data_IF_396358192706
#
_entry.id   IF_396358192706
#
_cell.length_a   1.000
_cell.length_b   1.000
_cell.length_c   1.000
_cell.angle_alpha   90.00
_cell.angle_beta   90.00
_cell.angle_gamma   90.00
#
_symmetry.space_group_name_H-M   'P 1'
#
loop_
_entity.id
_entity.type
_entity.pdbx_description
1 polymer ?
#
# COMPACT_ATOMS: atom_id res chain seq x y z
N UNK A 1 2.85 -76.78 -60.91
CA UNK A 1 3.16 -76.05 -59.25
C UNK A 1 3.48 -75.85 -59.00
N UNK A 2 2.88 -73.67 -59.00
CA UNK A 2 3.37 -73.08 -59.11
C UNK A 2 2.43 -72.67 -57.23
N UNK A 3 3.37 -72.52 -56.32
CA UNK A 3 3.01 -72.28 -55.31
C UNK A 3 2.61 -70.37 -55.06
N UNK A 4 1.73 -70.24 -54.82
CA UNK A 4 1.10 -68.62 -54.37
C UNK A 4 1.42 -68.95 -53.47
N UNK A 5 1.95 -68.15 -52.75
CA UNK A 5 2.29 -67.92 -51.35
C UNK A 5 1.45 -66.37 -51.29
N UNK A 6 0.36 -66.28 -50.03
CA UNK A 6 -0.94 -64.99 -49.84
C UNK A 6 0.13 -63.92 -49.24
N UNK A 7 0.11 -62.87 -49.82
CA UNK A 7 0.70 -61.59 -49.16
C UNK A 7 -0.20 -61.40 -47.89
N UNK A 8 0.71 -60.89 -46.66
CA UNK A 8 -0.26 -60.46 -45.70
C UNK A 8 -0.86 -59.00 -46.00
N UNK A 9 -2.21 -59.28 -45.60
CA UNK A 9 -3.41 -58.02 -45.64
C UNK A 9 -2.92 -57.38 -44.90
N UNK A 10 -2.30 -55.70 -45.49
CA UNK A 10 -2.89 -54.74 -44.39
C UNK A 10 -3.61 -54.72 -43.63
N UNK A 11 -3.58 -54.02 -42.20
CA UNK A 11 -4.64 -54.14 -41.48
C UNK A 11 -5.48 -53.00 -42.15
N UNK A 12 -6.77 -53.48 -42.45
CA UNK A 12 -7.43 -51.98 -42.92
C UNK A 12 -7.86 -51.27 -41.70
N UNK A 13 -7.27 -49.88 -41.89
CA UNK A 13 -7.22 -48.61 -40.77
C UNK A 13 -8.69 -48.27 -40.64
N UNK A 14 -9.16 -48.77 -39.92
CA UNK A 14 -10.56 -48.37 -39.41
C UNK A 14 -11.11 -47.40 -40.08
N UNK A 15 -11.92 -46.52 -40.65
CA UNK A 15 -12.59 -45.06 -40.84
C UNK A 15 -12.91 -44.52 -39.79
N UNK A 16 -13.47 -44.91 -38.62
CA UNK A 16 -13.42 -44.30 -37.57
C UNK A 16 -12.27 -43.32 -36.74
N UNK A 17 -11.00 -44.45 -37.07
CA UNK A 17 -9.71 -43.77 -36.51
C UNK A 17 -9.34 -42.92 -37.37
N UNK A 18 -9.58 -42.67 -39.18
CA UNK A 18 -8.97 -41.74 -40.07
C UNK A 18 -9.81 -40.60 -39.49
N UNK A 19 -11.11 -40.43 -39.74
CA UNK A 19 -12.29 -39.74 -39.50
C UNK A 19 -12.24 -39.09 -38.38
N UNK A 20 -11.30 -39.91 -36.94
CA UNK A 20 -11.40 -38.83 -35.60
C UNK A 20 -9.93 -38.11 -35.89
N UNK A 21 -8.72 -38.93 -36.40
CA UNK A 21 -7.47 -38.16 -36.78
C UNK A 21 -7.62 -36.99 -37.53
N UNK A 22 -8.61 -36.75 -38.80
CA UNK A 22 -8.82 -36.00 -39.54
C UNK A 22 -9.59 -34.47 -38.93
N UNK A 23 -10.67 -34.75 -38.19
CA UNK A 23 -11.85 -33.89 -38.08
C UNK A 23 -11.62 -33.71 -36.74
N UNK A 24 -10.51 -33.98 -35.86
CA UNK A 24 -10.06 -33.38 -33.93
C UNK A 24 -8.72 -33.72 -33.86
N UNK A 25 -8.63 -34.61 -34.39
CA UNK A 25 -6.89 -34.30 -33.99
C UNK A 25 -5.78 -33.27 -34.51
N UNK A 26 -6.03 -33.24 -36.15
CA UNK A 26 -5.78 -32.13 -36.55
C UNK A 26 -5.87 -31.01 -36.36
N UNK A 27 -7.65 -30.74 -36.21
CA UNK A 27 -7.42 -29.14 -35.93
C UNK A 27 -7.03 -28.92 -34.72
N UNK A 28 -7.43 -29.89 -33.84
CA UNK A 28 -6.86 -29.35 -32.61
C UNK A 28 -5.08 -29.08 -32.50
N UNK A 29 -4.53 -29.92 -33.17
CA UNK A 29 -2.79 -29.54 -33.32
C UNK A 29 -2.48 -28.49 -33.95
N UNK A 30 -3.43 -27.91 -35.20
CA UNK A 30 -3.51 -26.51 -35.60
C UNK A 30 -4.08 -25.86 -34.83
N UNK A 31 -4.87 -25.88 -33.74
CA UNK A 31 -5.53 -24.80 -32.93
C UNK A 31 -3.93 -24.98 -31.98
N UNK A 32 -3.65 -25.27 -31.39
CA UNK A 32 -2.86 -25.82 -30.29
C UNK A 32 -1.25 -24.62 -30.71
N UNK A 33 -1.16 -25.47 -31.73
CA UNK A 33 0.27 -24.67 -32.56
C UNK A 33 0.29 -23.22 -32.70
N UNK A 34 -1.15 -22.36 -33.53
CA UNK A 34 -1.54 -21.19 -33.19
C UNK A 34 -1.32 -20.58 -32.06
N UNK A 35 -1.74 -20.92 -31.30
CA UNK A 35 -1.85 -20.39 -29.32
C UNK A 35 -0.46 -20.98 -29.40
N UNK A 36 0.44 -21.46 -29.49
CA UNK A 36 1.33 -21.50 -28.98
C UNK A 36 2.60 -20.88 -29.69
N UNK A 37 2.48 -20.64 -30.98
CA UNK A 37 3.31 -19.46 -31.87
C UNK A 37 2.52 -18.15 -31.20
N UNK A 38 1.69 -17.56 -31.02
CA UNK A 38 0.98 -16.53 -30.32
C UNK A 38 1.71 -15.92 -28.76
N UNK A 39 1.65 -17.34 -28.38
CA UNK A 39 2.01 -17.44 -26.88
C UNK A 39 3.45 -16.91 -26.65
N UNK A 40 4.27 -17.59 -27.76
CA UNK A 40 5.57 -17.26 -27.77
C UNK A 40 6.05 -15.38 -28.54
N UNK A 41 5.48 -15.22 -29.65
CA UNK A 41 4.93 -14.01 -30.16
C UNK A 41 5.08 -13.20 -29.28
N UNK A 42 4.11 -13.42 -28.46
CA UNK A 42 3.80 -12.42 -27.16
C UNK A 42 4.67 -12.72 -25.90
N UNK A 43 5.34 -13.46 -26.24
CA UNK A 43 6.05 -13.80 -24.85
C UNK A 43 7.92 -13.04 -25.29
N UNK A 44 7.79 -12.97 -26.62
CA UNK A 44 9.01 -12.35 -27.42
C UNK A 44 8.83 -10.64 -27.33
N UNK A 45 7.48 -10.15 -27.59
CA UNK A 45 7.60 -8.62 -27.72
C UNK A 45 6.86 -8.27 -26.64
N UNK A 46 7.13 -8.49 -25.58
CA UNK A 46 6.52 -8.27 -24.17
C UNK A 46 7.46 -7.30 -23.82
N UNK A 47 6.99 -6.12 -23.89
CA UNK A 47 7.85 -4.91 -23.31
C UNK A 47 7.14 -3.94 -21.86
N UNK A 48 7.75 -4.19 -20.96
CA UNK A 48 6.71 -3.91 -19.66
C UNK A 48 6.46 -2.02 -20.18
N UNK A 49 5.01 -2.16 -19.47
CA UNK A 49 4.79 -1.11 -20.30
C UNK A 49 5.06 0.34 -18.83
N UNK A 50 5.70 1.45 -19.28
CA UNK A 50 6.43 2.22 -18.61
C UNK A 50 5.20 3.00 -17.97
N UNK A 51 5.57 3.67 -16.89
CA UNK A 51 4.85 4.82 -16.31
C UNK A 51 4.22 6.07 -17.19
N UNK A 52 5.01 5.99 -18.57
CA UNK A 52 4.57 6.92 -19.57
C UNK A 52 3.04 6.89 -19.77
N UNK A 53 2.96 5.31 -20.66
CA UNK A 53 2.00 4.30 -20.97
C UNK A 53 0.99 4.35 -20.19
N UNK A 54 1.06 4.04 -18.66
CA UNK A 54 -0.15 4.09 -17.60
C UNK A 54 -1.14 5.38 -17.90
N UNK A 55 -0.37 6.64 -17.58
CA UNK A 55 -0.86 7.80 -17.45
C UNK A 55 -1.59 7.81 -19.07
N UNK A 56 -1.07 7.49 -20.46
CA UNK A 56 -1.67 7.57 -21.85
C UNK A 56 -2.76 6.92 -21.55
N UNK A 57 -2.84 5.34 -21.32
CA UNK A 57 -3.84 4.55 -20.68
C UNK A 57 -5.08 5.60 -20.11
N UNK A 58 -4.80 6.12 -18.79
CA UNK A 58 -5.56 6.93 -17.81
C UNK A 58 -6.35 7.94 -18.68
N UNK A 59 -5.82 8.39 -19.67
CA UNK A 59 -5.87 9.44 -20.87
C UNK A 59 -7.35 8.97 -21.21
N UNK A 60 -6.86 8.09 -22.66
CA UNK A 60 -7.61 7.76 -23.29
C UNK A 60 -8.10 6.48 -23.22
N UNK A 61 -8.03 5.63 -22.55
CA UNK A 61 -8.65 4.53 -22.30
C UNK A 61 -9.80 4.34 -22.19
N UNK A 62 -10.85 3.13 -22.08
CA UNK A 62 -11.79 2.76 -21.71
C UNK A 62 -11.94 2.66 -20.81
N UNK A 63 -13.28 2.97 -19.33
CA UNK A 63 -13.26 2.91 -18.12
C UNK A 63 -12.74 1.90 -17.41
N UNK A 64 -12.27 0.33 -18.07
CA UNK A 64 -12.31 -0.35 -16.89
C UNK A 64 -10.43 -0.11 -17.15
N UNK A 65 -9.82 -0.03 -18.23
CA UNK A 65 -8.85 0.23 -18.78
C UNK A 65 -7.91 1.47 -17.83
N UNK A 66 -8.80 2.63 -17.64
CA UNK A 66 -8.26 3.80 -16.97
C UNK A 66 -7.98 3.57 -15.68
N UNK A 67 -8.98 3.18 -14.95
CA UNK A 67 -8.49 2.70 -13.64
C UNK A 67 -7.43 1.40 -13.09
N UNK A 68 -7.67 0.61 -13.89
CA UNK A 68 -6.29 -0.72 -13.90
C UNK A 68 -4.75 0.58 -14.35
N UNK A 69 -5.08 0.88 -15.03
CA UNK A 69 -3.55 1.46 -15.61
C UNK A 69 -3.07 2.81 -14.14
N UNK A 70 -4.54 3.06 -13.48
CA UNK A 70 -4.07 4.17 -12.28
C UNK A 70 -3.60 3.12 -10.98
N UNK A 71 -3.90 2.09 -10.97
CA UNK A 71 -3.71 1.23 -10.12
C UNK A 71 -2.35 0.60 -10.13
N UNK A 72 -1.90 0.07 -11.42
CA UNK A 72 -0.43 -0.21 -11.86
C UNK A 72 0.41 0.91 -11.44
N UNK A 73 0.00 1.65 -11.74
CA UNK A 73 0.76 3.11 -11.35
C UNK A 73 1.27 3.77 -10.47
N UNK A 74 0.19 3.80 -9.29
CA UNK A 74 0.37 3.49 -8.04
C UNK A 74 1.39 2.36 -7.46
N UNK A 75 1.12 1.12 -8.19
CA UNK A 75 2.29 0.14 -7.73
C UNK A 75 4.05 0.28 -7.64
N UNK A 76 3.99 0.81 -9.47
CA UNK A 76 5.57 1.25 -9.74
C UNK A 76 6.14 2.18 -8.75
N UNK A 77 5.06 3.34 -9.24
CA UNK A 77 5.91 4.71 -8.74
C UNK A 77 6.60 4.79 -6.93
N UNK A 78 5.97 3.95 -6.38
CA UNK A 78 6.56 3.28 -4.96
C UNK A 78 7.94 3.18 -4.85
N UNK A 79 8.39 2.49 -6.35
CA UNK A 79 10.16 2.08 -6.01
C UNK A 79 10.88 2.71 -7.01
N UNK A 80 10.19 3.83 -7.77
CA UNK A 80 11.33 4.35 -8.94
C UNK A 80 11.55 6.04 -8.68
N UNK A 81 12.29 6.16 -8.12
CA UNK A 81 12.98 7.57 -8.14
C UNK A 81 13.46 8.37 -9.23
N UNK A 82 13.79 7.76 -10.48
CA UNK A 82 14.11 7.82 -12.06
C UNK A 82 13.41 9.07 -12.86
N UNK A 83 12.05 8.46 -12.34
CA UNK A 83 10.89 9.02 -13.12
C UNK A 83 10.51 10.28 -12.97
N UNK A 84 10.74 10.43 -11.40
CA UNK A 84 10.51 12.00 -10.86
C UNK A 84 11.28 13.26 -11.01
N UNK A 85 12.28 12.93 -11.59
CA UNK A 85 13.27 14.18 -12.56
C UNK A 85 13.09 14.36 -14.10
N UNK A 86 11.56 13.43 -14.16
CA UNK A 86 11.15 14.15 -15.46
C UNK A 86 10.40 14.91 -15.69
N UNK A 87 10.48 16.58 -15.72
CA UNK A 87 9.22 17.13 -15.52
C UNK A 87 7.94 17.20 -16.82
N UNK A 88 7.93 16.43 -17.75
CA UNK A 88 7.24 16.16 -18.61
C UNK A 88 6.50 15.39 -17.75
N UNK A 89 6.72 14.34 -17.34
CA UNK A 89 6.15 12.79 -16.77
C UNK A 89 5.34 13.55 -14.98
N UNK A 90 6.10 14.69 -14.61
CA UNK A 90 5.56 14.97 -13.46
C UNK A 90 4.04 16.12 -13.91
N UNK A 91 4.39 16.80 -15.11
CA UNK A 91 3.32 18.00 -15.47
C UNK A 91 1.95 16.71 -16.15
N UNK A 92 2.70 16.03 -16.41
CA UNK A 92 1.13 15.18 -17.32
C UNK A 92 0.89 14.36 -16.15
N UNK A 93 1.04 13.79 -15.13
CA UNK A 93 0.60 13.60 -14.18
C UNK A 93 -0.43 14.17 -13.39
N UNK A 94 -0.34 15.24 -13.09
CA UNK A 94 -0.47 16.41 -12.68
C UNK A 94 -1.90 17.01 -12.96
N UNK A 95 -1.60 17.09 -14.49
CA UNK A 95 -2.77 17.42 -15.54
C UNK A 95 -3.57 15.98 -15.73
N UNK A 96 -3.37 14.68 -15.34
CA UNK A 96 -3.87 13.85 -15.62
C UNK A 96 -5.25 13.44 -14.08
N UNK A 97 -4.65 13.71 -13.18
CA UNK A 97 -5.10 14.15 -11.82
C UNK A 97 -6.14 15.14 -11.79
N UNK A 98 -5.89 16.29 -12.05
CA UNK A 98 -6.55 17.54 -12.40
C UNK A 98 -8.03 17.14 -12.98
N UNK A 99 -7.53 16.59 -13.99
CA UNK A 99 -8.85 16.15 -15.38
C UNK A 99 -10.00 15.01 -14.91
N UNK A 100 -9.09 14.50 -14.00
CA UNK A 100 -9.72 12.81 -13.40
C UNK A 100 -11.04 13.23 -12.27
N UNK A 101 -11.45 14.62 -11.76
CA UNK A 101 -12.22 15.15 -11.15
C UNK A 101 -13.74 14.43 -11.23
N UNK A 102 -14.11 14.25 -12.12
CA UNK A 102 -15.38 14.12 -12.54
C UNK A 102 -15.18 12.33 -13.32
N UNK A 103 -14.49 11.53 -13.31
CA UNK A 103 -13.96 10.44 -13.52
C UNK A 103 -14.78 9.08 -12.61
N UNK A 104 -14.23 7.86 -12.84
CA UNK A 104 -14.52 6.84 -12.15
C UNK A 104 -13.66 7.05 -10.45
N UNK A 105 -14.18 7.39 -9.41
CA UNK A 105 -13.20 7.50 -8.30
C UNK A 105 -12.22 6.65 -8.45
N UNK A 106 -11.98 5.40 -8.64
CA UNK A 106 -11.25 4.39 -8.22
C UNK A 106 -9.75 5.44 -9.23
N UNK A 107 -10.02 5.77 -10.33
CA UNK A 107 -8.91 6.77 -11.26
C UNK A 107 -8.43 7.66 -9.96
N UNK A 108 -9.20 8.81 -9.78
CA UNK A 108 -8.95 9.95 -8.76
C UNK A 108 -8.09 9.55 -7.52
N UNK A 109 -8.51 7.82 -6.64
CA UNK A 109 -8.01 8.08 -5.32
C UNK A 109 -6.56 6.91 -6.01
N UNK A 110 -6.58 6.05 -7.03
CA UNK A 110 -5.14 5.54 -6.89
C UNK A 110 -3.83 6.73 -7.58
N UNK A 111 -4.39 7.88 -7.96
CA UNK A 111 -3.53 9.12 -8.81
C UNK A 111 -3.41 9.51 -7.91
N UNK A 112 -3.96 9.97 -7.17
CA UNK A 112 -4.20 10.70 -5.02
C UNK A 112 -2.29 9.79 -4.61
N UNK A 113 -2.85 8.25 -4.44
CA UNK A 113 -1.92 7.40 -4.12
C UNK A 113 -0.75 7.37 -4.89
N UNK A 114 -0.70 7.09 -6.04
CA UNK A 114 0.58 7.57 -6.60
C UNK A 114 1.21 8.90 -6.34
N UNK A 115 0.89 9.84 -6.46
CA UNK A 115 1.24 10.87 -5.76
C UNK A 115 1.63 11.00 -4.77
N UNK A 116 1.29 10.47 -3.92
CA UNK A 116 1.61 10.14 -2.03
C UNK A 116 3.13 9.64 -2.46
N UNK A 117 2.71 8.34 -2.67
CA UNK A 117 3.84 7.17 -2.69
C UNK A 117 5.22 7.95 -3.14
N UNK A 118 5.37 8.76 -3.87
CA UNK A 118 6.69 9.33 -4.69
C UNK A 118 7.51 10.09 -3.83
N UNK A 119 6.86 10.36 -2.74
CA UNK A 119 7.59 11.43 -1.97
C UNK A 119 8.24 12.80 -2.38
N UNK A 120 7.57 12.95 -3.80
CA UNK A 120 7.61 14.13 -4.30
C UNK A 120 6.68 15.23 -4.05
N UNK A 121 7.57 16.17 -3.32
CA UNK A 121 6.51 17.33 -2.89
C UNK A 121 5.89 18.28 -3.60
N UNK A 122 6.20 18.26 -4.95
CA UNK A 122 5.79 19.11 -6.03
C UNK A 122 4.19 18.66 -6.19
N UNK A 123 3.35 18.02 -5.42
CA UNK A 123 2.53 16.82 -5.95
C UNK A 123 1.15 17.56 -4.66
N UNK A 124 2.18 18.79 -3.59
CA UNK A 124 1.17 19.23 -2.52
C UNK A 124 0.11 19.48 -2.56
N UNK A 125 0.61 21.20 -3.63
CA UNK A 125 -0.17 21.85 -4.16
C UNK A 125 -1.49 21.36 -5.05
N UNK A 126 -1.32 20.86 -5.95
CA UNK A 126 -2.29 20.02 -6.92
C UNK A 126 -3.54 18.97 -5.80
N UNK A 127 -2.72 18.51 -4.67
CA UNK A 127 -3.41 17.60 -3.45
C UNK A 127 -3.91 18.45 -2.86
N UNK A 128 -3.50 19.38 -2.48
CA UNK A 128 -4.19 20.41 -1.28
C UNK A 128 -5.57 21.35 -2.45
N UNK A 129 -5.55 21.55 -3.51
CA UNK A 129 -6.24 22.56 -3.92
C UNK A 129 -7.42 21.30 -4.47
N UNK A 130 -6.95 19.99 -4.61
CA UNK A 130 -8.27 18.64 -4.82
C UNK A 130 -8.96 18.75 -4.08
N UNK A 131 -8.47 18.26 -2.50
CA UNK A 131 -9.72 18.20 -1.51
C UNK A 131 -10.58 19.39 -0.93
N UNK A 132 -10.67 20.04 -1.13
CA UNK A 132 -11.29 21.36 -1.03
C UNK A 132 -12.74 20.89 -2.02
N UNK A 133 -12.81 20.73 -3.34
CA UNK A 133 -13.76 20.57 -3.86
C UNK A 133 -14.00 18.67 -4.63
N UNK A 134 -13.47 18.13 -3.52
CA UNK A 134 -13.56 16.58 -4.14
C UNK A 134 -14.86 16.24 -3.45
N UNK A 135 -15.01 15.13 -4.11
CA UNK A 135 -16.27 13.96 -4.15
C UNK A 135 -15.51 13.22 -2.02
N UNK A 136 -17.00 12.98 -2.04
CA UNK A 136 -16.39 12.25 0.00
C UNK A 136 -15.80 11.04 0.16
N UNK A 137 -16.15 10.20 -1.28
CA UNK A 137 -15.49 8.64 -1.28
C UNK A 137 -13.91 9.06 -1.84
N UNK A 138 -13.48 10.13 -2.11
CA UNK A 138 -11.86 10.67 -2.63
C UNK A 138 -10.97 11.15 -1.98
N UNK A 139 -11.71 12.18 -0.50
CA UNK A 139 -11.45 13.03 0.34
C UNK A 139 -9.99 11.97 1.30
N UNK A 140 -10.35 10.25 1.45
CA UNK A 140 -9.51 9.86 1.92
C UNK A 140 -7.97 9.24 1.84
N UNK A 141 -8.11 8.92 0.61
CA UNK A 141 -7.24 9.03 -0.52
C UNK A 141 -6.08 10.41 -0.33
N UNK A 142 -6.60 11.37 -0.92
CA UNK A 142 -6.04 12.57 -0.68
C UNK A 142 -5.44 13.30 0.49
N UNK A 143 -5.85 13.00 1.53
CA UNK A 143 -5.62 13.00 2.95
C UNK A 143 -4.77 12.36 3.09
N UNK A 144 -4.64 10.75 2.69
CA UNK A 144 -3.59 9.62 2.66
C UNK A 144 -2.69 10.13 1.95
N UNK A 145 -2.38 10.66 0.75
CA UNK A 145 -1.49 11.19 0.20
C UNK A 145 -0.99 12.16 0.88
N UNK A 146 -1.40 13.61 1.20
CA UNK A 146 -0.60 14.64 1.96
C UNK A 146 0.23 13.80 2.72
N UNK A 147 -0.29 13.06 3.85
CA UNK A 147 0.19 12.15 5.17
C UNK A 147 1.69 11.55 4.54
N UNK A 148 1.40 10.84 3.54
CA UNK A 148 2.75 10.03 2.78
C UNK A 148 4.02 11.14 2.30
N UNK A 149 3.55 12.06 1.80
CA UNK A 149 4.31 13.17 1.40
C UNK A 149 5.03 14.61 2.88
N UNK A 150 4.28 13.49 4.23
CA UNK A 150 4.74 14.18 5.21
C UNK A 150 4.48 15.95 5.26
N UNK A 151 3.62 16.42 4.75
CA UNK A 151 3.63 17.81 4.54
C UNK A 151 2.93 18.64 5.68
N UNK A 152 3.99 19.02 6.36
CA UNK A 152 3.43 20.52 7.37
C UNK A 152 2.26 21.45 6.79
N UNK A 153 2.54 21.71 5.67
CA UNK A 153 1.49 22.17 4.96
C UNK A 153 0.34 22.29 4.95
N UNK A 154 -0.30 20.77 4.80
CA UNK A 154 -1.46 20.28 4.64
C UNK A 154 -2.51 20.18 6.37
N UNK A 155 -1.11 20.52 7.43
CA UNK A 155 -1.61 20.10 8.41
C UNK A 155 -2.59 21.22 9.02
N UNK A 156 -2.90 22.32 8.57
CA UNK A 156 -4.12 23.13 8.79
C UNK A 156 -5.62 22.97 8.19
N UNK A 157 -5.09 22.17 7.05
CA UNK A 157 -6.38 22.34 5.90
C UNK A 157 -7.21 20.36 6.89
N UNK A 158 -6.44 19.65 6.85
CA UNK A 158 -6.58 18.57 7.06
C UNK A 158 -7.43 18.76 8.90
N UNK A 159 -7.30 19.46 9.66
CA UNK A 159 -7.57 19.68 11.12
C UNK A 159 -9.19 19.61 10.45
N UNK A 160 -9.62 20.04 9.65
CA UNK A 160 -11.32 20.41 9.21
C UNK A 160 -11.62 18.77 8.81
N UNK A 161 -11.19 17.82 8.71
CA UNK A 161 -11.72 16.65 8.71
C UNK A 161 -11.36 15.71 9.55
N UNK A 162 -11.16 15.99 11.18
CA UNK A 162 -10.88 15.34 12.33
C UNK A 162 -12.64 15.32 13.11
N UNK A 163 -13.59 16.47 12.75
CA UNK A 163 -14.48 16.27 13.14
C UNK A 163 -15.55 15.46 12.16
N UNK A 164 -15.12 15.51 10.95
CA UNK A 164 -16.10 14.73 9.56
C UNK A 164 -16.81 13.71 9.85
N UNK A 165 -18.37 13.62 9.45
CA UNK A 165 -19.44 12.41 9.76
C UNK A 165 -19.15 11.16 9.81
N UNK A 166 -18.23 11.16 8.63
CA UNK A 166 -17.74 10.07 7.84
C UNK A 166 -16.39 9.39 8.64
N UNK A 167 -16.31 8.21 9.58
CA UNK A 167 -15.24 7.90 10.39
C UNK A 167 -14.24 7.28 9.50
N UNK A 168 -14.27 7.12 7.89
CA UNK A 168 -12.65 6.82 6.82
C UNK A 168 -12.79 8.07 7.16
N UNK A 169 -12.78 9.31 6.63
CA UNK A 169 -12.54 10.31 6.71
C UNK A 169 -11.54 10.80 7.93
N UNK A 170 -12.16 10.91 9.37
CA UNK A 170 -11.51 11.12 10.35
C UNK A 170 -10.07 10.06 10.43
N UNK A 171 -10.88 8.82 10.67
CA UNK A 171 -8.97 7.91 10.32
C UNK A 171 -8.52 7.71 9.83
N UNK A 172 -8.19 8.36 8.54
CA UNK A 172 -7.29 8.91 7.33
C UNK A 172 -6.47 9.92 8.03
N UNK A 173 -7.43 10.83 8.55
CA UNK A 173 -6.86 12.54 9.06
C UNK A 173 -6.15 12.07 10.20
N UNK A 174 -6.20 11.29 11.03
CA UNK A 174 -5.57 10.66 12.54
C UNK A 174 -4.02 10.43 11.69
N UNK A 175 -4.36 9.01 11.04
CA UNK A 175 -2.89 8.60 10.76
C UNK A 175 -2.03 9.32 10.03
N UNK A 176 -3.03 10.59 8.62
CA UNK A 176 -1.70 11.39 8.28
C UNK A 176 -0.95 12.34 9.39
N UNK A 177 -1.62 12.80 10.37
CA UNK A 177 -1.26 13.60 11.04
C UNK A 177 -0.08 12.84 11.80
N UNK A 178 0.39 11.87 12.03
CA UNK A 178 1.06 10.91 12.66
C UNK A 178 2.10 10.70 11.95
N UNK A 179 1.78 10.73 9.99
CA UNK A 179 3.10 10.77 9.66
C UNK A 179 3.87 11.99 9.08
N UNK A 180 3.26 12.91 9.50
CA UNK A 180 3.53 14.61 8.99
C UNK A 180 4.29 14.83 10.48
N UNK A 181 4.01 14.09 11.18
CA UNK A 181 4.46 14.71 12.57
C UNK A 181 4.91 15.49 13.55
N UNK A 182 3.43 16.76 12.81
CA UNK A 182 3.82 17.72 13.10
C UNK A 182 3.38 18.54 14.18
N UNK A 183 3.95 18.85 15.59
CA UNK A 183 3.56 19.05 16.69
C UNK A 183 1.95 19.88 16.93
N UNK A 184 2.30 20.89 16.31
CA UNK A 184 0.89 21.67 15.42
C UNK A 184 -1.00 21.08 15.68
N UNK A 185 -0.47 19.14 15.58
CA UNK A 185 -1.60 18.02 15.55
C UNK A 185 -2.07 17.91 16.67
N UNK A 186 -0.84 18.12 17.92
CA UNK A 186 -0.86 17.57 19.24
C UNK A 186 -2.43 17.42 20.00
N UNK A 187 -2.78 18.54 19.97
CA UNK A 187 -4.00 18.83 20.88
C UNK A 187 -5.27 18.54 19.98
N UNK A 188 -5.24 18.35 18.63
CA UNK A 188 -6.47 18.07 18.12
C UNK A 188 -5.94 16.43 18.07
N UNK A 189 -5.36 15.80 17.75
CA UNK A 189 -5.33 13.86 17.86
C UNK A 189 -5.27 13.72 19.25
N UNK A 190 -5.07 14.83 20.48
CA UNK A 190 -5.91 14.57 21.79
C UNK A 190 -7.25 14.08 21.94
N UNK A 191 -7.60 15.30 21.30
CA UNK A 191 -9.33 15.02 20.94
C UNK A 191 -9.65 13.48 20.52
N UNK A 192 -9.07 12.88 19.47
CA UNK A 192 -9.34 12.10 19.19
C UNK A 192 -8.82 10.11 19.65
N UNK A 193 -8.74 10.63 20.80
CA UNK A 193 -8.05 9.37 21.85
C UNK A 193 -9.48 9.42 22.07
N UNK A 194 -10.58 10.27 22.12
CA UNK A 194 -11.68 10.14 22.69
C UNK A 194 -13.32 9.93 21.49
N UNK A 195 -12.62 9.72 20.42
CA UNK A 195 -13.37 9.06 19.33
C UNK A 195 -14.34 7.81 19.30
N UNK A 196 -15.56 8.26 18.90
CA UNK A 196 -16.60 6.80 19.28
C UNK A 196 -16.22 5.79 18.48
N UNK A 197 -14.70 5.79 17.48
CA UNK A 197 -14.78 4.71 17.03
C UNK A 197 -13.17 4.26 17.64
N UNK A 198 -13.23 3.01 17.69
CA UNK A 198 -12.14 2.25 18.77
C UNK A 198 -10.27 2.84 17.82
N UNK A 199 -10.84 2.27 16.94
CA UNK A 199 -9.76 2.23 15.69
C UNK A 199 -9.09 3.67 15.26
N UNK A 200 -10.10 4.54 15.54
CA UNK A 200 -9.54 5.94 15.55
C UNK A 200 -8.53 6.51 17.12
N UNK A 201 -9.11 5.49 18.20
CA UNK A 201 -8.91 6.35 19.13
C UNK A 201 -7.34 5.40 19.40
N UNK A 202 -7.23 4.43 18.45
CA UNK A 202 -5.93 3.72 18.77
C UNK A 202 -5.05 4.08 17.69
N UNK A 203 -5.57 4.96 16.64
CA UNK A 203 -4.62 5.48 15.83
C UNK A 203 -3.67 6.25 16.30
N UNK A 204 -4.69 7.13 17.19
CA UNK A 204 -4.79 8.86 17.82
C UNK A 204 -3.65 8.47 19.01
N UNK A 205 -3.20 7.52 19.65
CA UNK A 205 -2.08 7.60 19.87
C UNK A 205 -0.85 6.52 19.30
N UNK A 206 -1.05 5.86 18.61
CA UNK A 206 0.23 5.70 17.53
C UNK A 206 0.50 7.30 16.82
N UNK A 207 -0.46 8.13 16.62
CA UNK A 207 0.01 9.11 15.98
C UNK A 207 0.90 10.13 16.82
N UNK A 208 -0.35 10.05 18.32
CA UNK A 208 0.80 11.09 19.31
C UNK A 208 2.46 10.48 19.28
N UNK A 209 2.34 9.34 19.63
CA UNK A 209 3.80 8.96 20.16
C UNK A 209 4.95 8.91 18.68
N UNK A 210 4.40 8.81 17.82
CA UNK A 210 4.83 9.30 15.99
C UNK A 210 5.27 11.18 16.36
N UNK A 211 5.13 11.50 17.05
CA UNK A 211 5.25 13.53 17.33
C UNK A 211 5.90 13.46 18.53
N UNK A 212 6.48 12.21 19.29
CA UNK A 212 6.55 12.10 20.82
C UNK A 212 6.11 12.71 21.71
N UNK A 213 4.81 12.88 21.61
CA UNK A 213 3.61 13.16 22.80
C UNK A 213 3.22 11.47 23.40
N UNK A 214 2.95 11.92 24.86
CA UNK A 214 2.61 10.22 25.64
C UNK A 214 1.13 10.07 26.23
N UNK A 215 0.48 11.34 25.51
CA UNK A 215 -0.75 11.16 25.96
C UNK A 215 -1.56 10.38 25.54
N UNK A 216 -1.19 9.05 24.80
CA UNK A 216 -1.82 8.08 24.41
C UNK A 216 -0.90 6.85 24.90
N UNK A 217 -0.13 7.34 26.06
CA UNK A 217 0.49 5.98 26.79
C UNK A 217 -0.05 4.62 26.91
N UNK A 218 -1.23 4.72 27.45
CA UNK A 218 -2.17 3.66 28.11
C UNK A 218 -2.78 3.35 27.45
N UNK A 219 -3.01 3.56 26.25
CA UNK A 219 -3.26 2.77 24.84
C UNK A 219 -2.91 2.02 24.22
N UNK A 220 -1.21 2.76 24.00
CA UNK A 220 -0.36 1.95 23.36
C UNK A 220 -0.12 0.74 24.36
N UNK A 221 -0.23 0.68 25.76
CA UNK A 221 0.57 -0.22 26.51
C UNK A 221 -0.20 -1.29 25.92
N UNK A 222 -1.96 -1.01 26.45
CA UNK A 222 -2.70 -1.92 26.04
C UNK A 222 -2.77 -2.99 24.54
N UNK A 223 -2.29 -1.67 22.98
CA UNK A 223 -2.27 -2.55 21.83
C UNK A 223 -0.87 -3.34 21.83
N UNK A 224 0.36 -2.70 22.22
CA UNK A 224 1.43 -3.59 22.58
C UNK A 224 0.97 -5.26 23.46
N UNK A 225 -0.01 -4.94 24.37
CA UNK A 225 0.10 -6.82 24.73
C UNK A 225 -1.17 -7.62 24.06
N UNK A 226 -1.88 -6.70 23.28
CA UNK A 226 -2.83 -7.36 22.62
C UNK A 226 -4.38 -7.06 23.42
N UNK A 227 -4.07 -6.78 24.93
CA UNK A 227 -5.21 -6.78 25.90
C UNK A 227 -6.21 -6.18 25.41
N UNK A 228 -6.56 -5.23 24.68
CA UNK A 228 -7.78 -3.91 24.23
C UNK A 228 -8.30 -4.81 22.95
N UNK A 229 -7.63 -5.84 22.30
CA UNK A 229 -8.48 -6.75 21.52
C UNK A 229 -9.84 -7.71 22.19
N UNK A 230 -9.22 -8.01 23.40
CA UNK A 230 -10.38 -8.90 24.39
C UNK A 230 -11.99 -8.34 24.22
N UNK A 231 -12.04 -7.00 24.45
CA UNK A 231 -13.39 -6.10 24.68
C UNK A 231 -13.48 -6.30 22.31
N UNK A 232 -12.87 -6.49 21.59
CA UNK A 232 -13.43 -5.92 19.85
C UNK A 232 -13.17 -7.71 19.48
N UNK A 233 -14.25 -8.72 20.00
CA UNK A 233 -13.48 -10.29 19.11
C UNK A 233 -13.22 -9.96 17.53
N UNK A 234 -14.39 -9.48 17.10
CA UNK A 234 -14.35 -9.15 15.64
C UNK A 234 -13.31 -8.54 14.75
N UNK A 235 -12.04 -8.27 16.24
CA UNK A 235 -10.96 -8.04 15.10
C UNK A 235 -10.08 -9.36 14.43
N UNK A 236 -9.28 -9.19 13.56
CA UNK A 236 -9.12 -10.64 13.14
C UNK A 236 -8.01 -10.58 13.66
N UNK A 237 -6.86 -11.79 13.75
CA UNK A 237 -5.65 -11.89 14.66
C UNK A 237 -4.33 -11.05 13.60
N UNK A 238 -4.74 -11.35 12.04
CA UNK A 238 -3.77 -10.61 11.12
C UNK A 238 -3.73 -9.08 11.94
N UNK A 239 -4.85 -8.24 11.84
CA UNK A 239 -5.57 -7.18 12.05
C UNK A 239 -4.92 -6.59 13.36
N UNK A 240 -5.14 -7.32 14.64
CA UNK A 240 -4.33 -7.28 16.19
C UNK A 240 -2.72 -7.31 15.99
N UNK A 241 -2.33 -8.35 15.32
CA UNK A 241 -0.66 -8.71 15.14
C UNK A 241 -0.31 -7.30 14.41
N UNK A 242 -0.69 -6.64 13.28
CA UNK A 242 -0.67 -5.53 12.67
C UNK A 242 -0.28 -4.21 13.34
N UNK A 243 -1.70 -4.17 14.35
CA UNK A 243 -1.66 -2.74 15.00
C UNK A 243 -0.86 -2.86 16.36
N UNK A 244 -0.38 -4.10 16.88
CA UNK A 244 0.62 -4.49 17.81
C UNK A 244 2.20 -4.08 17.37
N UNK A 245 2.25 -4.76 15.85
CA UNK A 245 3.35 -4.02 15.43
C UNK A 245 3.57 -2.42 15.21
N UNK A 246 2.88 -1.62 14.91
CA UNK A 246 2.53 -0.21 14.86
C UNK A 246 2.91 0.29 15.96
N UNK A 247 2.01 -0.10 16.86
CA UNK A 247 2.18 0.40 18.43
C UNK A 247 3.93 0.45 18.65
N UNK A 248 4.66 -0.62 18.61
CA UNK A 248 5.60 -1.14 18.84
C UNK A 248 6.84 -0.09 18.61
N UNK A 249 6.71 -0.01 17.11
CA UNK A 249 7.52 0.86 16.25
C UNK A 249 7.11 2.57 16.75
N UNK A 250 5.89 3.35 16.75
CA UNK A 250 5.58 3.90 17.48
C UNK A 250 5.79 4.59 18.92
N UNK A 251 5.56 3.66 19.88
CA UNK A 251 6.18 3.42 20.88
C UNK A 251 7.54 3.70 21.72
N UNK A 252 8.46 3.12 20.97
CA UNK A 252 9.99 3.21 21.38
C UNK A 252 10.11 4.73 21.19
N UNK A 253 9.47 5.81 20.18
CA UNK A 253 9.91 7.21 19.86
C UNK A 253 9.74 7.52 21.31
N UNK A 254 9.12 7.17 22.44
CA UNK A 254 8.54 8.44 23.78
C UNK A 254 9.47 7.90 24.13
N UNK A 255 10.68 7.21 24.18
CA UNK A 255 11.47 6.92 25.60
C UNK A 255 11.37 6.66 26.49
N UNK A 256 9.84 6.06 26.45
CA UNK A 256 9.62 6.10 27.97
C UNK A 256 10.10 4.66 28.79
N UNK A 257 10.84 4.40 30.08
CA UNK A 257 11.05 3.45 30.36
C UNK A 257 10.04 2.07 30.62
N UNK A 258 8.99 2.44 31.36
CA UNK A 258 7.73 1.22 30.92
C UNK A 258 7.69 1.17 29.70
N UNK A 259 7.30 1.89 28.43
CA UNK A 259 7.04 1.36 27.19
C UNK A 259 8.42 0.53 26.84
N UNK A 260 9.10 0.69 27.40
CA UNK A 260 11.03 0.00 26.66
C UNK A 260 11.08 -1.17 27.56
N UNK A 261 10.71 -1.65 28.73
CA UNK A 261 10.38 -2.57 29.37
C UNK A 261 9.54 -3.48 28.71
N UNK A 262 7.84 -3.27 28.21
CA UNK A 262 7.16 -4.07 27.67
C UNK A 262 7.83 -4.52 26.25
N UNK A 263 8.32 -3.41 25.61
CA UNK A 263 8.95 -4.27 24.58
C UNK A 263 9.99 -4.78 24.27
N UNK A 264 10.85 -4.78 25.71
CA UNK A 264 12.21 -6.00 25.36
C UNK A 264 11.26 -7.61 26.14
N UNK A 265 10.26 -7.04 27.02
CA UNK A 265 9.54 -8.56 27.14
C UNK A 265 8.53 -8.79 25.68
N UNK A 266 8.37 -8.30 25.36
CA UNK A 266 7.58 -8.65 23.77
C UNK A 266 8.68 -9.56 22.88
N UNK A 267 10.08 -8.72 22.99
CA UNK A 267 11.09 -9.28 21.85
C UNK A 267 11.88 -10.26 23.02
N UNK A 268 11.59 -10.94 24.13
CA UNK A 268 11.56 -11.87 24.64
C UNK A 268 10.82 -13.26 24.64
N UNK A 269 9.53 -12.99 24.87
CA UNK A 269 8.54 -13.88 25.18
C UNK A 269 7.17 -14.15 24.33
N UNK A 270 6.89 -12.61 23.53
CA UNK A 270 5.66 -13.02 22.84
C UNK A 270 5.85 -14.21 21.69
N UNK A 271 4.59 -14.78 21.86
CA UNK A 271 4.20 -15.92 21.08
C UNK A 271 4.52 -15.67 19.65
N UNK A 272 4.07 -14.47 19.04
CA UNK A 272 3.91 -14.18 17.30
C UNK A 272 5.79 -13.79 17.26
N UNK A 273 6.18 -14.71 16.53
CA UNK A 273 7.58 -14.70 15.89
C UNK A 273 7.34 -13.10 14.51
N UNK A 274 6.47 -12.53 14.90
CA UNK A 274 6.28 -11.32 13.98
C UNK A 274 6.63 -9.85 14.64
N UNK A 275 6.22 -9.94 16.26
CA UNK A 275 5.89 -9.03 17.19
C UNK A 275 7.48 -9.04 17.98
N UNK A 276 7.84 -10.40 18.17
CA UNK A 276 9.34 -10.60 18.67
C UNK A 276 10.49 -9.82 17.96
N UNK A 277 10.40 -10.17 16.51
CA UNK A 277 11.43 -9.50 15.42
C UNK A 277 11.13 -8.26 15.41
N UNK A 278 9.78 -7.02 15.53
CA UNK A 278 9.93 -5.65 15.21
C UNK A 278 10.23 -5.84 16.65
N UNK A 279 10.07 -6.19 18.08
CA UNK A 279 10.89 -5.86 18.90
C UNK A 279 12.19 -5.61 19.01
N UNK A 280 12.39 -6.67 18.46
CA UNK A 280 13.78 -6.88 18.80
C UNK A 280 14.78 -5.47 17.61
N UNK A 281 14.13 -5.08 16.48
CA UNK A 281 14.69 -4.58 15.53
C UNK A 281 14.52 -3.22 15.72
N UNK A 282 13.35 -2.90 16.51
CA UNK A 282 12.93 -1.26 17.22
C UNK A 282 14.38 -1.19 18.66
N UNK A 283 14.32 -2.03 19.62
CA UNK A 283 15.20 -1.97 20.29
C UNK A 283 17.22 -1.76 20.13
N UNK A 284 17.07 -2.43 19.02
CA UNK A 284 18.26 -2.09 18.19
C UNK A 284 18.92 -1.00 17.73
N UNK A 285 17.50 -0.45 16.87
CA UNK A 285 18.10 0.72 16.31
C UNK A 285 18.20 1.87 17.61
N UNK A 286 17.33 1.69 18.69
CA UNK A 286 17.00 2.53 19.88
C UNK A 286 18.51 2.59 20.61
N UNK A 287 18.96 1.40 21.35
CA UNK A 287 20.39 1.44 21.42
C UNK A 287 21.54 2.18 20.83
N UNK A 288 21.31 1.66 19.26
CA UNK A 288 22.63 2.44 18.19
C UNK A 288 22.39 4.15 18.25
N UNK A 289 21.47 4.20 18.12
CA UNK A 289 20.77 5.83 18.43
C UNK A 289 21.54 6.54 19.58
N UNK A 290 21.18 5.73 20.54
CA UNK A 290 21.88 6.05 21.87
C UNK A 290 23.33 6.64 22.11
N UNK A 291 23.49 5.32 22.02
CA UNK A 291 25.12 5.27 22.04
C UNK A 291 26.17 6.22 20.69
N UNK A 292 25.38 6.54 19.68
CA UNK A 292 26.16 7.78 19.47
C UNK A 292 25.40 8.84 19.65
N UNK A 293 24.68 9.15 20.03
CA UNK A 293 24.21 10.29 20.85
C UNK A 293 25.35 10.73 22.03
N UNK A 294 25.33 9.70 22.95
CA UNK A 294 26.23 9.84 24.18
C UNK A 294 28.08 9.73 23.65
N UNK A 295 28.05 9.10 22.44
CA UNK A 295 29.60 9.58 21.87
C UNK A 295 30.27 10.73 20.80
N UNK A 296 28.76 11.25 20.48
CA UNK A 296 29.01 13.08 20.36
C UNK A 296 29.07 14.07 21.27
N UNK A 297 28.07 13.82 22.64
CA UNK A 297 28.30 14.59 23.29
C UNK A 297 29.52 14.39 24.07
N UNK A 298 30.17 13.30 24.57
CA UNK A 298 31.61 13.22 24.81
C UNK A 298 32.36 13.56 24.32
N UNK A 299 32.66 13.50 23.16
CA UNK A 299 33.86 13.96 22.38
C UNK A 299 33.44 15.76 22.19
N UNK A 300 32.50 16.28 22.51
CA UNK A 300 32.35 17.53 22.24
C UNK A 300 32.26 18.89 23.55
N UNK A 301 32.74 17.72 24.72
CA UNK A 301 32.87 17.91 25.91
C UNK A 301 34.29 18.17 26.71
#
# INVERSE_FOLDING_TARGET
>A
MTNNIPTPNEPEKSILKVLFHSFVIIPFLVAASLVFVYSLFSLLTYEDATPFDYLNDIKIGGATKRWQSAFELSKILSSSDEIFRDDRFVSEMINVFEHSKHDDNRVRQYLALAMGRTGNHIFIDPLLSGIEDENTENIPAIIRALGLLESERAVQKLKLFLDHEDEHIRLQTVIAFGNIADPLAIEDLKKSLYDSQPNIRWDAAISLAKIGDDSGRDILLKLMEGKIFINFPEVDVREQDQARIVAIRAGVLLNDSIINNLIQELADKDENINIRKTAMEVLKIYKNSTKLWIKSNVASG
#
